data_IF_471774485069
#
_entry.id   IF_471774485069
#
_cell.length_a   1.000
_cell.length_b   1.000
_cell.length_c   1.000
_cell.angle_alpha   90.00
_cell.angle_beta   90.00
_cell.angle_gamma   90.00
#
_symmetry.space_group_name_H-M   'P 1'
#
loop_
_entity.id
_entity.type
_entity.pdbx_description
1 polymer ?
#
# COMPACT_ATOMS: atom_id res chain seq x y z
N UNK A 1 18.92 -16.72 5.88
CA UNK A 1 18.80 -15.10 5.51
C UNK A 1 18.12 -14.64 5.91
N UNK A 2 17.60 -14.17 7.11
CA UNK A 2 16.05 -13.13 7.62
C UNK A 2 15.99 -12.00 6.72
N UNK A 3 14.46 -12.34 6.55
CA UNK A 3 14.50 -11.15 5.36
C UNK A 3 14.00 -10.02 6.36
N UNK A 4 14.62 -8.95 5.50
CA UNK A 4 14.41 -7.28 6.62
C UNK A 4 12.86 -6.85 6.44
N UNK A 5 12.30 -7.34 7.26
CA UNK A 5 10.57 -6.83 7.25
C UNK A 5 10.63 -5.76 8.49
N UNK A 6 9.82 -4.82 7.98
CA UNK A 6 9.21 -3.81 8.57
C UNK A 6 7.66 -3.79 8.98
N UNK A 7 6.77 -3.91 9.90
CA UNK A 7 5.36 -3.53 10.41
C UNK A 7 4.78 -2.35 9.97
N UNK A 8 3.54 -2.22 9.89
CA UNK A 8 3.11 -0.96 9.24
C UNK A 8 1.45 -1.50 9.64
N UNK A 9 0.99 -0.10 10.19
CA UNK A 9 -0.47 -0.26 10.06
C UNK A 9 -0.80 0.55 9.36
N UNK A 10 -1.74 0.23 8.12
CA UNK A 10 -2.74 0.88 6.82
C UNK A 10 -3.76 1.25 6.82
N UNK A 11 -4.88 1.61 6.42
CA UNK A 11 -6.42 2.19 6.21
C UNK A 11 -6.69 1.84 5.35
N UNK A 12 -7.40 1.24 4.72
CA UNK A 12 -8.72 0.70 3.50
C UNK A 12 -9.64 1.92 4.00
N UNK A 13 -10.30 2.57 3.65
CA UNK A 13 -11.44 3.19 3.39
C UNK A 13 -12.95 2.22 3.02
N UNK A 14 -14.06 2.72 2.91
CA UNK A 14 -15.28 1.67 2.30
C UNK A 14 -15.21 2.00 1.17
N UNK A 15 -14.69 3.62 0.40
CA UNK A 15 -14.11 4.10 -0.54
C UNK A 15 -13.26 3.37 -1.53
N UNK A 16 -12.49 2.12 -0.83
CA UNK A 16 -11.67 1.33 -1.81
C UNK A 16 -10.16 2.36 -1.58
N UNK A 17 -9.80 3.58 -0.82
CA UNK A 17 -8.49 4.24 -0.71
C UNK A 17 -7.76 3.47 0.32
N UNK A 18 -6.68 3.65 -0.30
CA UNK A 18 -5.38 2.75 0.43
C UNK A 18 -4.93 4.03 1.23
N UNK A 19 -4.98 4.56 2.64
CA UNK A 19 -3.88 5.26 3.14
C UNK A 19 -2.97 5.04 4.33
N UNK A 20 -1.31 5.27 3.87
CA UNK A 20 -0.27 5.19 4.42
C UNK A 20 -0.20 6.51 5.38
N UNK A 21 1.12 5.78 6.33
CA UNK A 21 1.65 7.28 7.60
C UNK A 21 2.43 8.28 6.64
N UNK A 22 2.28 9.21 7.24
CA UNK A 22 3.49 10.21 6.40
C UNK A 22 5.01 9.43 6.37
N UNK A 23 5.41 8.90 7.34
CA UNK A 23 6.81 8.64 7.50
C UNK A 23 7.00 7.74 6.57
N UNK A 24 6.05 6.22 6.84
CA UNK A 24 6.37 5.50 6.32
C UNK A 24 6.40 5.51 4.71
N UNK A 25 5.34 6.38 4.10
CA UNK A 25 5.33 6.76 2.68
C UNK A 25 6.35 7.31 2.63
N UNK A 26 6.83 8.45 2.87
CA UNK A 26 8.76 9.20 2.52
C UNK A 26 9.65 8.25 2.40
N UNK A 27 9.64 7.06 3.23
CA UNK A 27 10.43 6.29 3.69
C UNK A 27 10.49 5.45 2.20
N UNK A 28 9.79 5.13 1.82
CA UNK A 28 9.43 3.74 0.78
C UNK A 28 8.91 4.02 -0.62
N UNK A 29 8.11 5.34 -0.40
CA UNK A 29 7.43 5.68 -1.74
C UNK A 29 7.70 7.20 -2.11
N UNK A 30 9.31 7.61 -2.21
CA UNK A 30 9.42 8.89 -2.59
C UNK A 30 8.89 9.41 -3.64
N UNK A 31 8.35 9.15 -4.58
CA UNK A 31 8.27 9.27 -6.03
C UNK A 31 6.47 9.42 -6.42
N UNK A 32 5.92 8.81 -5.15
CA UNK A 32 4.45 8.86 -4.68
C UNK A 32 3.68 8.41 -5.67
N UNK A 33 4.38 7.55 -6.69
CA UNK A 33 3.72 6.21 -7.86
C UNK A 33 4.03 5.10 -7.35
N UNK A 34 3.01 4.10 -7.54
CA UNK A 34 2.59 2.88 -6.86
C UNK A 34 2.25 2.17 -8.12
N UNK A 35 2.37 0.78 -8.05
CA UNK A 35 1.54 0.02 -8.76
C UNK A 35 1.00 -1.43 -7.35
N UNK A 36 -0.51 -1.72 -7.57
CA UNK A 36 -1.38 -2.45 -6.67
C UNK A 36 -1.64 -3.19 -7.48
N UNK A 37 -1.76 -4.83 -6.53
CA UNK A 37 -2.16 -5.77 -7.30
C UNK A 37 -2.45 -6.99 -6.25
N UNK A 38 -3.43 -7.85 -6.84
CA UNK A 38 -3.98 -8.66 -5.81
C UNK A 38 -3.02 -10.06 -6.62
N UNK A 39 -2.16 -10.50 -5.61
CA UNK A 39 -1.40 -11.63 -5.44
C UNK A 39 -2.64 -13.24 -5.64
N UNK A 40 -2.10 -14.19 -6.10
CA UNK A 40 -2.67 -15.76 -6.40
C UNK A 40 -3.04 -16.07 -4.86
N UNK A 41 -1.95 -15.72 -3.98
CA UNK A 41 -2.46 -16.09 -2.90
C UNK A 41 -3.25 -15.45 -1.77
N UNK A 42 -4.08 -14.08 -2.64
CA UNK A 42 -5.11 -13.23 -2.09
C UNK A 42 -4.30 -12.16 -1.16
N UNK A 43 -3.10 -11.62 -1.23
CA UNK A 43 -2.57 -10.78 -0.55
C UNK A 43 -2.81 -9.55 -1.35
N UNK A 44 -2.78 -8.42 -0.91
CA UNK A 44 -2.58 -7.08 -1.36
C UNK A 44 -1.34 -6.64 -1.91
N UNK A 45 -0.33 -6.54 -2.68
CA UNK A 45 1.15 -6.12 -2.86
C UNK A 45 0.88 -4.40 -3.46
N UNK A 46 1.47 -3.69 -2.76
CA UNK A 46 2.13 -2.31 -3.44
C UNK A 46 3.05 -2.40 -3.11
N UNK A 47 3.79 -1.74 -4.42
CA UNK A 47 4.72 -1.76 -5.10
C UNK A 47 5.15 -0.05 -5.54
N UNK A 48 6.75 0.36 -5.19
CA UNK A 48 7.04 1.89 -5.66
C UNK A 48 7.19 1.35 -7.43
N UNK A 49 6.89 2.51 -8.20
CA UNK A 49 7.38 2.00 -9.54
C UNK A 49 7.85 3.15 -10.01
N UNK A 50 9.22 2.85 -10.83
CA UNK A 50 10.24 3.93 -11.10
C UNK A 50 9.76 4.75 -12.63
N UNK A 51 9.97 5.89 -12.45
CA UNK A 51 9.09 7.65 -13.32
C UNK A 51 9.29 6.79 -14.32
N UNK A 52 10.08 5.85 -15.11
CA UNK A 52 9.86 5.25 -16.50
C UNK A 52 8.69 4.09 -16.67
N UNK A 53 8.01 4.02 -16.00
CA UNK A 53 6.57 2.64 -15.97
C UNK A 53 5.60 3.86 -16.15
N UNK A 54 4.90 3.72 -17.13
CA UNK A 54 3.72 3.69 -17.73
C UNK A 54 2.68 3.20 -16.44
N UNK A 55 1.40 3.57 -16.36
CA UNK A 55 0.11 3.49 -16.03
C UNK A 55 0.44 3.04 -14.47
N UNK A 56 1.04 4.18 -13.40
CA UNK A 56 1.50 3.70 -12.02
C UNK A 56 0.43 4.77 -11.63
N UNK A 57 -0.47 4.13 -10.70
CA UNK A 57 -1.39 5.00 -9.54
C UNK A 57 -0.36 5.73 -8.40
N UNK A 58 -1.22 7.24 -8.53
CA UNK A 58 -0.25 8.18 -7.77
C UNK A 58 -0.78 8.39 -6.69
N UNK A 59 -0.17 8.18 -5.21
CA UNK A 59 0.03 8.68 -3.46
C UNK A 59 -0.53 10.13 -3.82
N UNK A 60 -1.16 11.08 -3.09
CA UNK A 60 -1.66 12.31 -2.99
C UNK A 60 -1.66 12.22 -1.46
N UNK A 61 -1.17 13.62 -0.80
CA UNK A 61 -0.93 13.87 0.20
C UNK A 61 -2.64 14.47 0.33
N UNK A 62 -2.98 13.79 2.13
CA UNK A 62 -4.14 13.81 2.53
C UNK A 62 -4.47 14.53 3.32
N UNK A 63 -3.25 15.26 3.88
CA UNK A 63 -3.37 16.06 5.40
C UNK A 63 -1.91 17.13 5.46
N UNK A 64 -1.97 18.04 6.70
CA UNK A 64 -1.01 18.60 6.74
C UNK A 64 0.01 18.09 7.57
N UNK A 65 -0.13 16.64 7.80
CA UNK A 65 0.75 15.92 8.71
C UNK A 65 2.02 15.07 7.60
N UNK A 66 1.13 14.85 6.14
CA UNK A 66 2.11 14.05 5.10
C UNK A 66 1.33 13.01 4.74
N UNK A 67 0.12 12.37 5.47
CA UNK A 67 -0.19 10.97 5.17
C UNK A 67 -0.65 11.13 3.57
N UNK A 68 -0.76 10.06 3.02
CA UNK A 68 -0.64 9.68 2.07
C UNK A 68 -2.02 8.78 1.28
N UNK A 69 -3.06 8.70 0.46
CA UNK A 69 -4.44 8.27 -0.04
C UNK A 69 -3.63 7.80 -1.89
N UNK A 70 -4.53 6.71 -1.90
CA UNK A 70 -4.73 6.42 -3.28
C UNK A 70 -5.70 5.14 -3.57
N UNK A 71 -6.44 5.81 -4.57
CA UNK A 71 -7.47 4.86 -4.75
C UNK A 71 -7.03 3.23 -5.15
N UNK A 72 -7.65 2.66 -4.74
CA UNK A 72 -7.14 1.17 -5.09
C UNK A 72 -8.40 0.27 -5.71
N UNK A 73 -9.30 0.81 -5.46
CA UNK A 73 -10.52 0.26 -6.07
C UNK A 73 -10.59 0.01 -7.56
N UNK A 74 -10.17 0.48 -8.49
CA UNK A 74 -10.01 0.52 -9.95
C UNK A 74 -9.13 -1.05 -10.14
N UNK A 75 -7.92 -1.32 -9.36
CA UNK A 75 -6.67 -2.05 -9.26
C UNK A 75 -7.95 -3.66 -8.95
N UNK A 76 -8.05 -3.45 -7.62
CA UNK A 76 -8.44 -4.39 -6.83
C UNK A 76 -10.10 -4.86 -6.75
N UNK A 77 -10.66 -4.25 -7.63
CA UNK A 77 -12.59 -4.06 -7.48
C UNK A 77 -12.86 -3.96 -6.07
N UNK A 78 -14.49 -4.32 -5.78
CA UNK A 78 -14.18 -4.48 -4.38
C UNK A 78 -14.26 -5.49 -3.11
N UNK A 79 -13.30 -6.07 -3.59
CA UNK A 79 -12.09 -7.15 -2.76
C UNK A 79 -11.13 -6.46 -2.51
N UNK A 80 -11.28 -5.72 -0.86
CA UNK A 80 -10.71 -5.11 -0.28
C UNK A 80 -11.17 -5.13 1.61
N UNK A 81 -9.99 -5.29 2.59
CA UNK A 81 -10.47 -5.33 3.72
C UNK A 81 -10.62 -3.77 3.97
N UNK A 82 -11.59 -3.09 4.74
CA UNK A 82 -11.85 -1.99 5.13
C UNK A 82 -12.10 -1.77 6.69
N UNK A 83 -11.50 -0.66 7.29
CA UNK A 83 -10.98 -0.51 8.51
C UNK A 83 -9.00 -0.52 8.10
N UNK A 84 -8.62 -0.22 9.87
CA UNK A 84 -6.95 -0.60 9.72
C UNK A 84 -6.51 -2.08 9.79
N UNK A 85 -5.69 -2.31 8.81
CA UNK A 85 -4.56 -3.66 9.18
C UNK A 85 -3.30 -3.43 8.78
N UNK A 86 -2.66 -4.37 9.21
CA UNK A 86 -1.27 -4.88 9.49
C UNK A 86 -0.83 -5.40 8.36
N UNK A 87 0.23 -4.82 8.01
CA UNK A 87 1.17 -4.76 6.74
C UNK A 87 2.54 -5.01 6.89
N UNK A 88 3.09 -5.97 5.82
CA UNK A 88 4.61 -5.91 5.81
C UNK A 88 5.22 -5.22 5.10
N UNK A 89 5.71 -4.62 5.10
CA UNK A 89 6.88 -4.03 4.46
C UNK A 89 8.18 -4.97 3.90
N UNK A 90 8.63 -4.96 2.86
CA UNK A 90 10.11 -5.96 2.42
C UNK A 90 10.87 -4.92 1.92
N UNK A 91 12.02 -4.93 2.37
CA UNK A 91 13.26 -3.81 1.78
C UNK A 91 13.77 -4.26 0.99
N UNK A 92 13.99 -5.92 0.61
CA UNK A 92 14.77 -6.46 -0.36
C UNK A 92 13.82 -6.66 -1.84
N UNK A 93 12.54 -6.84 -1.23
CA UNK A 93 11.46 -7.02 -2.68
C UNK A 93 10.99 -5.52 -2.95
N UNK A 94 11.13 -4.98 -2.30
CA UNK A 94 10.54 -3.22 -2.35
C UNK A 94 9.09 -3.60 -2.65
N UNK A 95 7.90 -4.06 -1.41
CA UNK A 95 6.61 -4.32 -1.64
C UNK A 95 5.89 -4.27 -0.17
N UNK A 96 5.06 -3.68 -0.30
CA UNK A 96 4.23 -3.75 1.26
C UNK A 96 3.32 -4.89 0.51
N UNK A 97 3.25 -5.87 1.49
CA UNK A 97 2.37 -7.19 1.85
C UNK A 97 1.07 -6.81 2.55
N UNK A 98 0.04 -7.11 2.14
CA UNK A 98 -1.24 -6.16 3.21
C UNK A 98 -1.88 -8.32 2.88
N UNK A 99 -1.71 -8.25 4.67
CA UNK A 99 -2.44 -9.85 5.00
C UNK A 99 -4.13 -9.29 5.41
N UNK A 100 -4.93 -10.27 4.66
CA UNK A 100 -6.41 -10.15 5.21
C UNK A 100 -6.63 -11.04 6.44
N UNK A 101 -6.00 -11.01 7.51
CA UNK A 101 -5.29 -11.45 8.92
C UNK A 101 -6.24 -10.01 9.66
N UNK A 102 -7.61 -10.45 9.53
CA UNK A 102 -8.35 -9.75 11.18
C UNK A 102 -9.75 -9.24 10.82
N UNK A 103 -10.27 -9.70 10.22
CA UNK A 103 -12.12 -9.39 10.56
C UNK A 103 -12.85 -10.86 10.53
N UNK A 104 -13.07 -11.49 11.11
CA UNK A 104 -13.92 -12.04 11.82
C UNK A 104 -15.07 -12.29 12.83
#
# INVERSE_FOLDING_TARGET
>A
MTEDVEQVTVEFTPEGHLRLPAEFARAHFPDDRIAALRAPTGEIVVMPVGVAASGGLMLKQRNVAGDRSVLLREALADDYPVGFVGAQWSRKRRRLTITEEGSR
#
